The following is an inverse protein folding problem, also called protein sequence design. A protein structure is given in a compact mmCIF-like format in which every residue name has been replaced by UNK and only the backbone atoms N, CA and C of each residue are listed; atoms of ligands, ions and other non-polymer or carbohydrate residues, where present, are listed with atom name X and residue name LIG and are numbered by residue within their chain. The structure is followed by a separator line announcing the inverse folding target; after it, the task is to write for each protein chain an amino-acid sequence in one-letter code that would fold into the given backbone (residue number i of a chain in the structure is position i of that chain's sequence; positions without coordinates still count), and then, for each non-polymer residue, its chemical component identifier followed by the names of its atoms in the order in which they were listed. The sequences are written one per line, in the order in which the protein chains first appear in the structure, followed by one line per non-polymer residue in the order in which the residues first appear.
data_IF_763829704624
#
_entry.id   IF_763829704624
#
_cell.length_a   1.000
_cell.length_b   1.000
_cell.length_c   1.000
_cell.angle_alpha   90.00
_cell.angle_beta   90.00
_cell.angle_gamma   90.00
#
_symmetry.space_group_name_H-M   'P 1'
#
loop_
_entity.id
_entity.type
_entity.pdbx_description
1 polymer ?
#
# COMPACT_ATOMS: atom_id res chain seq x y z
N UNK A 1 6.78 -19.80 -17.59
CA UNK A 1 6.64 -18.43 -18.66
C UNK A 1 5.61 -17.64 -17.56
N UNK A 2 4.44 -18.22 -16.96
CA UNK A 2 4.14 -17.29 -15.75
C UNK A 2 4.69 -16.35 -14.89
N UNK A 3 5.70 -16.68 -14.05
CA UNK A 3 6.98 -16.63 -13.28
C UNK A 3 7.73 -15.45 -14.19
N UNK A 4 8.61 -15.17 -15.34
CA UNK A 4 8.80 -14.34 -15.76
C UNK A 4 7.91 -13.64 -16.04
N UNK A 5 6.72 -13.72 -16.84
CA UNK A 5 5.59 -12.59 -17.06
C UNK A 5 5.54 -11.61 -15.89
N UNK A 6 5.39 -12.33 -14.44
CA UNK A 6 4.85 -11.57 -13.41
C UNK A 6 6.09 -10.87 -13.06
N UNK A 7 6.95 -11.34 -13.28
CA UNK A 7 8.46 -10.63 -12.90
C UNK A 7 8.90 -9.48 -13.81
N UNK A 8 8.33 -9.57 -14.71
CA UNK A 8 8.32 -8.11 -15.69
C UNK A 8 7.56 -7.64 -15.48
N UNK A 9 6.24 -7.74 -15.20
CA UNK A 9 5.07 -6.72 -14.66
C UNK A 9 5.50 -6.12 -13.65
N UNK A 10 6.05 -6.71 -12.37
CA UNK A 10 6.71 -5.76 -10.88
C UNK A 10 7.83 -5.06 -11.74
N UNK A 11 9.10 -5.33 -12.51
CA UNK A 11 9.78 -4.88 -12.90
C UNK A 11 9.46 -3.14 -13.80
N UNK A 12 8.58 -3.83 -14.84
CA UNK A 12 7.78 -2.86 -15.63
C UNK A 12 6.65 -1.87 -15.52
N UNK A 13 6.08 -2.03 -13.86
CA UNK A 13 5.40 -1.24 -12.77
C UNK A 13 5.72 0.42 -12.91
N UNK A 14 7.01 0.26 -12.91
CA UNK A 14 7.91 1.96 -12.77
C UNK A 14 7.90 2.30 -13.80
N UNK A 15 7.73 2.43 -14.85
CA UNK A 15 7.62 3.11 -16.24
C UNK A 15 6.34 3.50 -17.02
N UNK A 16 5.70 4.70 -16.65
CA UNK A 16 4.70 4.91 -17.02
C UNK A 16 5.05 5.64 -18.33
N UNK A 17 5.24 5.28 -19.79
CA UNK A 17 5.15 5.49 -21.41
C UNK A 17 3.96 5.79 -21.53
N UNK A 18 4.11 6.75 -22.17
CA UNK A 18 2.56 7.51 -23.04
C UNK A 18 1.17 7.10 -22.92
N UNK A 19 1.17 6.95 -21.19
CA UNK A 19 -0.72 6.64 -21.40
C UNK A 19 -1.25 8.06 -21.25
N UNK A 20 -1.96 8.35 -22.18
CA UNK A 20 -2.49 9.66 -22.79
C UNK A 20 -4.08 9.20 -21.82
N UNK A 21 -4.54 9.88 -20.45
CA UNK A 21 -5.75 9.82 -19.99
C UNK A 21 -6.47 8.77 -19.11
N UNK A 22 -5.78 7.81 -19.30
CA UNK A 22 -5.98 6.40 -18.08
C UNK A 22 -4.83 6.85 -17.42
N UNK A 23 -5.19 7.26 -15.94
CA UNK A 23 -4.76 7.19 -14.93
C UNK A 23 -4.06 5.44 -14.24
N UNK A 24 -4.49 4.70 -15.05
CA UNK A 24 -4.01 3.51 -14.01
C UNK A 24 -3.50 2.11 -14.37
N UNK A 25 -3.73 2.17 -16.17
CA UNK A 25 -3.25 0.94 -16.85
C UNK A 25 -2.02 1.09 -17.66
N UNK A 26 -1.23 0.51 -17.28
CA UNK A 26 0.13 0.55 -17.55
C UNK A 26 0.36 -0.53 -18.49
N UNK A 27 1.40 -0.43 -19.84
CA UNK A 27 2.12 -1.18 -20.44
C UNK A 27 2.44 -2.93 -19.69
N UNK A 28 2.44 -2.84 -18.59
CA UNK A 28 3.00 -3.32 -17.16
C UNK A 28 2.06 -4.75 -16.99
N UNK A 29 0.96 -3.90 -17.05
CA UNK A 29 -0.25 -4.12 -16.79
C UNK A 29 -0.92 -5.70 -17.53
N UNK A 30 -0.37 -5.80 -18.94
CA UNK A 30 -0.57 -6.56 -19.76
C UNK A 30 0.24 -7.91 -19.64
N UNK A 31 1.58 -7.30 -18.89
CA UNK A 31 2.09 -8.90 -18.57
C UNK A 31 1.52 -9.49 -17.12
N UNK A 32 1.12 -8.52 -16.39
CA UNK A 32 0.27 -9.00 -15.64
C UNK A 32 -1.19 -10.26 -15.96
N UNK A 33 -2.16 -9.50 -16.96
CA UNK A 33 -2.93 -10.29 -17.50
C UNK A 33 -2.71 -11.50 -18.03
N UNK A 34 -1.58 -11.83 -19.15
CA UNK A 34 -0.55 -12.71 -19.72
C UNK A 34 0.03 -13.90 -18.64
N UNK A 35 0.53 -13.59 -17.09
CA UNK A 35 0.49 -14.20 -16.54
C UNK A 35 -0.13 -14.72 -15.80
N UNK A 36 -1.29 -14.12 -15.35
CA UNK A 36 -2.76 -14.74 -14.97
C UNK A 36 -3.32 -15.67 -15.76
N UNK A 37 -3.33 -15.62 -17.02
CA UNK A 37 -4.11 -16.61 -18.47
C UNK A 37 -3.18 -18.06 -18.18
N UNK A 38 -1.76 -17.66 -18.23
CA UNK A 38 -0.73 -18.91 -18.07
C UNK A 38 -1.22 -19.50 -16.98
N UNK A 39 -1.40 -18.78 -15.66
CA UNK A 39 -1.59 -19.32 -14.36
C UNK A 39 -2.82 -20.27 -14.60
N UNK A 40 -3.92 -19.39 -14.94
CA UNK A 40 -5.45 -20.16 -15.13
C UNK A 40 -5.19 -21.39 -15.81
N UNK A 41 -4.56 -21.58 -17.55
CA UNK A 41 -4.37 -22.10 -17.97
C UNK A 41 -3.84 -23.64 -17.06
N UNK A 42 -2.96 -23.70 -16.70
CA UNK A 42 -2.26 -24.56 -15.97
C UNK A 42 -2.89 -24.79 -14.54
N UNK A 43 -3.84 -23.96 -14.21
CA UNK A 43 -4.63 -24.41 -12.64
C UNK A 43 -5.80 -25.48 -13.00
N UNK A 44 -6.31 -25.11 -14.21
CA UNK A 44 -7.14 -25.40 -15.29
C UNK A 44 -6.87 -27.19 -15.65
N UNK A 45 -5.46 -27.55 -16.11
CA UNK A 45 -5.08 -28.42 -16.79
C UNK A 45 -4.76 -29.29 -15.80
N UNK A 46 -4.16 -28.89 -14.84
CA UNK A 46 -3.81 -29.72 -13.26
C UNK A 46 -4.73 -29.82 -12.26
N UNK A 47 -6.37 -29.25 -12.73
CA UNK A 47 -7.35 -29.34 -11.84
C UNK A 47 -7.74 -28.95 -10.33
N UNK A 48 -6.53 -28.02 -10.07
CA UNK A 48 -5.95 -27.10 -9.21
C UNK A 48 -6.59 -25.53 -8.66
N UNK A 49 -7.35 -25.14 -9.60
CA UNK A 49 -8.43 -24.23 -9.57
C UNK A 49 -8.98 -24.24 -8.34
N UNK A 50 -10.35 -25.10 -8.18
CA UNK A 50 -10.87 -25.16 -7.26
C UNK A 50 -9.91 -24.87 -5.91
N UNK A 51 -9.55 -25.71 -5.68
CA UNK A 51 -8.43 -25.76 -4.59
C UNK A 51 -7.64 -24.09 -4.43
N UNK A 52 -7.29 -23.44 -5.11
CA UNK A 52 -7.01 -22.31 -5.20
C UNK A 52 -7.87 -21.57 -4.88
N UNK A 53 -9.34 -21.67 -5.12
CA UNK A 53 -10.13 -20.57 -4.84
C UNK A 53 -10.68 -20.62 -3.22
N UNK A 54 -10.87 -22.01 -2.85
CA UNK A 54 -11.01 -22.44 -1.64
C UNK A 54 -10.16 -21.45 -0.45
N UNK A 55 -8.77 -21.69 -1.03
CA UNK A 55 -7.20 -20.85 -0.10
C UNK A 55 -7.77 -19.56 0.11
N UNK A 56 -8.08 -19.13 -0.75
CA UNK A 56 -8.63 -17.46 -0.45
C UNK A 56 -9.86 -17.05 -0.76
N UNK A 57 -11.01 -17.95 -0.79
CA UNK A 57 -12.39 -17.85 -0.85
C UNK A 57 -12.93 -16.59 -0.10
N UNK A 58 -12.75 -16.20 1.18
CA UNK A 58 -13.07 -15.04 1.78
C UNK A 58 -12.94 -13.85 1.14
N UNK A 59 -11.85 -13.49 0.43
CA UNK A 59 -11.24 -12.20 -0.89
C UNK A 59 -11.76 -12.51 -2.02
N UNK A 60 -12.58 -13.86 -2.52
CA UNK A 60 -13.16 -13.43 -3.48
C UNK A 60 -14.36 -13.93 -3.55
N UNK A 61 -15.15 -13.90 -2.58
CA UNK A 61 -16.19 -13.58 -1.98
C UNK A 61 -16.70 -12.03 -1.72
N UNK A 62 -15.88 -11.16 -1.03
CA UNK A 62 -15.47 -9.77 -1.22
C UNK A 62 -15.52 -9.56 -2.20
N UNK A 63 -14.66 -9.78 -3.02
CA UNK A 63 -14.54 -8.92 -4.93
C UNK A 63 -16.26 -9.53 -5.45
N UNK A 64 -16.65 -10.48 -4.87
CA UNK A 64 -17.78 -11.14 -5.57
C UNK A 64 -19.28 -9.93 -5.35
N UNK A 65 -19.15 -10.03 -4.13
CA UNK A 65 -20.21 -9.00 -3.31
C UNK A 65 -19.77 -7.69 -3.75
N UNK A 66 -18.91 -7.10 -4.10
CA UNK A 66 -18.46 -5.73 -4.15
C UNK A 66 -18.71 -5.36 -5.42
N UNK A 67 -18.72 -6.35 -6.50
CA UNK A 67 -18.93 -6.49 -8.24
C UNK A 67 -20.59 -6.45 -8.22
N UNK A 68 -20.84 -6.95 -7.07
CA UNK A 68 -22.27 -6.78 -7.24
C UNK A 68 -23.15 -5.62 -7.26
N UNK A 69 -22.54 -4.84 -5.95
CA UNK A 69 -22.79 -3.54 -5.33
C UNK A 69 -22.52 -2.15 -6.60
N UNK A 70 -21.73 -2.54 -7.27
CA UNK A 70 -21.31 -1.52 -8.20
C UNK A 70 -22.08 -2.08 -9.56
N UNK A 71 -22.52 -3.62 -9.50
CA UNK A 71 -23.36 -3.66 -10.65
C UNK A 71 -25.00 -2.70 -10.22
N UNK A 72 -25.34 -2.96 -9.31
CA UNK A 72 -26.52 -2.61 -8.79
C UNK A 72 -26.56 -0.95 -8.91
N UNK A 73 -25.61 -0.43 -8.50
CA UNK A 73 -25.52 1.09 -8.79
C UNK A 73 -24.98 1.43 -10.53
N UNK A 74 -24.51 0.85 -11.18
CA UNK A 74 -24.44 0.77 -12.43
C UNK A 74 -25.70 0.65 -13.01
N UNK A 75 -26.57 -0.08 -12.66
CA UNK A 75 -28.21 -0.33 -13.29
C UNK A 75 -28.77 0.71 -12.90
N UNK A 76 -28.81 1.69 -11.68
CA UNK A 76 -29.20 2.64 -11.02
C UNK A 76 -29.09 4.00 -11.94
N UNK A 77 -27.65 4.53 -11.80
CA UNK A 77 -27.28 5.60 -12.22
C UNK A 77 -26.12 6.10 -13.53
N UNK A 78 -26.41 4.62 -14.65
CA UNK A 78 -25.77 4.21 -15.76
C UNK A 78 -24.28 4.86 -16.48
N UNK A 79 -23.41 4.85 -15.42
CA UNK A 79 -22.25 5.58 -15.32
C UNK A 79 -21.45 4.73 -15.31
N UNK A 80 -20.44 4.45 -16.40
CA UNK A 80 -19.23 4.00 -16.36
C UNK A 80 -18.33 3.52 -15.35
N UNK A 81 -18.05 4.48 -14.49
CA UNK A 81 -17.00 4.78 -13.44
C UNK A 81 -17.58 3.54 -12.72
N UNK A 82 -18.92 2.97 -12.49
CA UNK A 82 -18.95 2.00 -11.21
C UNK A 82 -18.46 0.53 -12.00
N UNK A 83 -18.29 0.20 -13.37
CA UNK A 83 -17.90 -0.90 -14.04
C UNK A 83 -16.43 -0.89 -13.94
N UNK A 84 -15.71 0.53 -14.63
CA UNK A 84 -13.49 0.63 -14.29
C UNK A 84 -13.64 0.19 -12.69
N UNK A 85 -14.58 0.59 -11.89
CA UNK A 85 -13.70 0.30 -10.33
C UNK A 85 -14.18 -1.56 -10.23
N UNK A 86 -14.82 -1.95 -11.01
CA UNK A 86 -14.88 -3.51 -10.98
C UNK A 86 -14.05 -3.82 -11.15
N UNK A 87 -13.50 -3.63 -13.22
CA UNK A 87 -12.24 -4.11 -13.23
C UNK A 87 -10.99 -3.83 -12.69
N UNK A 88 -10.94 -3.01 -11.38
CA UNK A 88 -9.59 -2.60 -10.72
C UNK A 88 -10.01 -3.82 -9.64
N UNK A 89 -10.89 -4.37 -9.27
CA UNK A 89 -11.11 -4.81 -8.30
C UNK A 89 -10.81 -6.37 -8.96
N UNK A 90 -11.49 -6.65 -10.18
CA UNK A 90 -10.72 -8.00 -10.57
C UNK A 90 -9.26 -8.12 -10.98
N UNK A 91 -8.79 -6.88 -11.70
CA UNK A 91 -7.33 -6.79 -11.97
C UNK A 91 -6.75 -6.96 -10.88
N UNK A 92 -6.79 -6.83 -8.82
CA UNK A 92 -6.39 -7.17 -7.93
C UNK A 92 -6.47 -8.44 -8.12
N UNK A 93 -7.58 -8.87 -8.04
CA UNK A 93 -7.65 -10.36 -7.59
C UNK A 93 -7.01 -11.24 -8.69
N UNK A 94 -6.63 -10.89 -10.10
CA UNK A 94 -5.56 -11.64 -10.64
C UNK A 94 -4.59 -11.58 -10.31
N UNK A 95 -3.46 -10.83 -9.78
CA UNK A 95 -2.76 -10.39 -9.15
C UNK A 95 -2.26 -11.56 -7.89
N UNK A 96 -3.72 -11.35 -6.85
CA UNK A 96 -3.73 -12.38 -5.66
C UNK A 96 -3.60 -13.75 -5.93
N UNK A 97 -4.50 -14.12 -7.44
CA UNK A 97 -4.62 -15.20 -8.12
C UNK A 97 -3.06 -15.83 -8.16
N UNK A 98 -2.63 -14.94 -9.18
CA UNK A 98 -1.21 -15.43 -9.76
C UNK A 98 -0.15 -15.52 -9.14
N UNK A 99 0.18 -14.44 -8.16
CA UNK A 99 1.24 -14.41 -7.37
C UNK A 99 1.24 -15.81 -6.00
N UNK A 100 -0.24 -15.72 -5.66
CA UNK A 100 -0.52 -17.35 -5.01
C UNK A 100 0.21 -18.61 -5.46
N UNK A 101 -0.61 -18.92 -6.73
CA UNK A 101 0.01 -20.05 -7.39
C UNK A 101 1.44 -19.67 -7.27
N UNK A 102 2.15 -18.48 -7.80
CA UNK A 102 3.49 -18.86 -8.23
C UNK A 102 4.45 -18.88 -6.79
N UNK A 103 3.94 -18.71 -5.43
CA UNK A 103 4.47 -18.82 -4.31
C UNK A 103 4.13 -20.43 -3.66
N UNK A 104 3.57 -21.07 -4.00
CA UNK A 104 3.10 -22.08 -3.76
C UNK A 104 4.04 -23.37 -4.80
N UNK A 105 4.32 -22.73 -5.36
CA UNK A 105 5.18 -23.44 -6.82
C UNK A 105 6.61 -23.90 -6.75
N UNK A 106 7.24 -22.55 -6.17
CA UNK A 106 8.90 -22.36 -6.11
C UNK A 106 9.24 -21.19 -5.66
N UNK A 107 10.06 -21.66 -4.54
CA UNK A 107 9.99 -21.00 -3.53
C UNK A 107 10.95 -19.47 -4.31
N UNK A 108 11.85 -20.16 -5.24
CA UNK A 108 12.94 -19.05 -5.67
C UNK A 108 12.22 -17.75 -6.23
N UNK A 109 10.67 -17.85 -6.49
CA UNK A 109 9.95 -16.62 -6.77
C UNK A 109 9.96 -15.34 -5.79
N UNK A 110 10.61 -16.00 -4.70
CA UNK A 110 10.58 -14.41 -3.50
C UNK A 110 11.79 -14.19 -3.74
N UNK A 111 13.04 -14.77 -4.53
CA UNK A 111 14.21 -14.58 -4.15
C UNK A 111 14.54 -13.45 -5.59
N UNK A 112 13.66 -13.78 -6.60
CA UNK A 112 13.80 -13.25 -7.92
C UNK A 112 13.31 -12.15 -7.78
N UNK A 113 11.69 -12.36 -6.95
CA UNK A 113 11.16 -10.49 -7.05
C UNK A 113 11.94 -9.87 -6.00
N UNK A 114 12.78 -10.48 -5.29
CA UNK A 114 13.27 -9.53 -4.63
C UNK A 114 14.93 -8.59 -5.39
N UNK A 115 15.13 -9.37 -6.01
CA UNK A 115 16.37 -8.85 -7.16
C UNK A 115 15.42 -7.96 -8.18
N UNK A 116 14.44 -8.21 -8.27
CA UNK A 116 14.00 -7.46 -9.53
C UNK A 116 13.37 -5.89 -8.45
N UNK A 117 13.20 -6.13 -7.39
CA UNK A 117 12.82 -4.53 -6.55
C UNK A 117 13.85 -4.07 -6.29
N UNK A 118 15.36 -4.76 -6.19
CA UNK A 118 16.25 -4.03 -5.67
C UNK A 118 16.78 -3.45 -7.12
N UNK A 119 16.74 -4.13 -7.84
CA UNK A 119 17.34 -3.41 -9.64
C UNK A 119 16.51 -2.50 -9.44
N UNK A 120 15.36 -2.62 -9.32
CA UNK A 120 14.15 -1.05 -9.24
C UNK A 120 14.14 -0.16 -8.31
N UNK A 121 14.95 -0.51 -7.54
CA UNK A 121 15.35 0.91 -6.17
C UNK A 121 16.32 1.54 -7.08
N UNK A 122 17.25 0.71 -6.86
CA UNK A 122 18.73 1.24 -7.52
C UNK A 122 19.01 2.14 -9.18
N UNK A 123 18.06 1.75 -9.78
CA UNK A 123 18.05 2.32 -11.33
C UNK A 123 17.05 3.40 -11.05
N UNK A 124 15.69 3.32 -9.98
CA UNK A 124 15.37 4.98 -9.16
C UNK A 124 16.46 5.50 -8.98
N UNK A 125 17.34 5.21 -8.38
CA UNK A 125 18.51 5.99 -7.67
C UNK A 125 19.47 6.48 -8.39
N UNK A 126 19.86 5.97 -9.74
CA UNK A 126 20.69 5.96 -10.63
C UNK A 126 20.04 7.50 -11.61
N UNK A 127 18.67 6.72 -11.81
CA UNK A 127 18.47 8.07 -13.01
C UNK A 127 17.59 9.25 -11.86
N UNK A 128 18.10 9.31 -10.55
CA UNK A 128 18.04 10.45 -9.80
C UNK A 128 19.21 11.13 -9.67
N UNK A 129 20.53 10.69 -9.24
CA UNK A 129 21.98 10.82 -9.74
C UNK A 129 22.17 11.00 -10.76
N UNK A 130 21.80 10.73 -12.02
CA UNK A 130 21.64 11.42 -13.73
C UNK A 130 21.12 12.57 -13.70
N UNK A 131 19.71 12.63 -13.21
CA UNK A 131 19.13 14.45 -12.95
C UNK A 131 17.90 14.14 -14.31
N UNK A 132 18.23 12.99 -14.82
CA UNK A 132 17.45 12.13 -15.82
C UNK A 132 15.58 11.86 -15.34
N UNK A 133 15.12 12.20 -14.39
CA UNK A 133 13.94 11.90 -13.43
C UNK A 133 12.95 12.67 -13.76
N UNK A 134 11.67 12.28 -14.26
CA UNK A 134 10.75 13.42 -14.45
C UNK A 134 10.31 14.85 -12.80
N UNK A 135 10.19 15.61 -12.65
CA UNK A 135 9.49 16.14 -11.95
C UNK A 135 8.09 16.85 -12.04
N UNK A 136 7.39 16.89 -10.63
CA UNK A 136 5.93 17.49 -10.81
C UNK A 136 5.57 18.36 -10.36
N UNK A 137 5.05 19.62 -10.99
CA UNK A 137 5.02 20.70 -10.55
C UNK A 137 3.77 21.24 -9.68
N UNK A 138 3.83 21.20 -8.45
CA UNK A 138 2.13 21.57 -7.83
C UNK A 138 2.20 22.95 -8.31
N UNK A 139 0.43 23.46 -8.24
CA UNK A 139 -0.02 24.67 -8.62
C UNK A 139 0.64 25.66 -8.38
N UNK A 140 1.56 25.95 -7.29
CA UNK A 140 1.62 26.60 -6.49
C UNK A 140 3.50 26.89 -6.78
N UNK A 141 3.67 26.35 -7.89
CA UNK A 141 5.21 26.53 -8.54
C UNK A 141 6.26 25.73 -7.72
N UNK A 142 5.75 24.38 -6.74
CA UNK A 142 6.58 24.30 -5.73
C UNK A 142 7.02 22.38 -6.72
N UNK A 143 8.40 22.37 -6.83
CA UNK A 143 8.73 20.72 -7.63
C UNK A 143 8.89 19.65 -6.75
N UNK A 144 8.26 18.47 -7.30
CA UNK A 144 8.55 17.15 -6.53
C UNK A 144 9.35 15.82 -7.65
N UNK A 145 9.97 15.26 -7.03
CA UNK A 145 11.05 14.23 -7.50
C UNK A 145 9.77 13.74 -7.83
N UNK A 146 9.82 12.76 -9.11
CA UNK A 146 8.38 11.62 -9.04
C UNK A 146 9.35 10.10 -10.19
N UNK A 147 10.89 10.31 -10.85
CA UNK A 147 11.37 10.06 -11.30
C UNK A 147 11.02 9.62 -13.11
N UNK A 148 10.96 7.98 -13.21
CA UNK A 148 10.06 7.29 -13.74
C UNK A 148 8.36 7.11 -14.22
N UNK A 149 7.71 8.29 -12.91
CA UNK A 149 6.02 7.85 -12.85
C UNK A 149 5.78 9.23 -13.10
N UNK A 150 4.36 9.57 -13.06
CA UNK A 150 3.73 10.58 -13.40
C UNK A 150 2.96 11.07 -12.01
N UNK A 151 2.87 10.39 -11.10
CA UNK A 151 2.57 11.25 -9.84
C UNK A 151 3.37 10.77 -8.70
N UNK A 152 3.49 11.84 -7.81
CA UNK A 152 4.62 11.70 -6.63
C UNK A 152 4.22 10.91 -5.55
N UNK A 153 3.09 10.39 -5.39
CA UNK A 153 2.76 9.31 -4.45
C UNK A 153 2.49 7.95 -5.21
N UNK A 154 2.61 7.78 -5.79
CA UNK A 154 2.84 6.71 -7.05
C UNK A 154 4.09 6.38 -7.14
N UNK A 155 5.29 6.90 -6.80
CA UNK A 155 6.59 6.88 -6.86
C UNK A 155 7.16 6.35 -5.33
N UNK A 156 6.47 6.99 -4.77
CA UNK A 156 6.71 7.31 -3.17
C UNK A 156 6.31 5.54 -2.58
N UNK A 157 5.34 5.47 -3.19
CA UNK A 157 4.47 3.74 -2.64
C UNK A 157 4.74 3.16 -3.51
N UNK A 158 5.52 3.11 -4.48
CA UNK A 158 6.33 2.25 -5.20
C UNK A 158 7.42 1.61 -4.17
N UNK A 159 8.36 3.04 -4.37
CA UNK A 159 9.69 2.35 -3.18
C UNK A 159 9.25 1.92 -1.68
N UNK A 160 8.15 2.18 -1.05
CA UNK A 160 7.82 2.27 0.03
C UNK A 160 7.46 0.71 -0.06
N UNK A 161 6.49 0.15 -0.78
CA UNK A 161 6.06 -1.08 -1.26
C UNK A 161 7.19 -1.87 -1.20
N UNK A 162 7.90 -1.80 -2.14
CA UNK A 162 9.74 -2.83 -2.88
C UNK A 162 10.19 -2.88 -1.51
N UNK A 163 10.10 -1.91 -0.85
CA UNK A 163 11.62 -1.87 0.54
C UNK A 163 10.85 -2.94 1.26
N UNK A 164 9.38 -2.96 2.01
CA UNK A 164 8.74 -3.62 2.96
C UNK A 164 8.97 -5.16 2.19
N UNK A 165 8.39 -5.12 1.12
CA UNK A 165 8.33 -6.48 0.48
C UNK A 165 9.72 -7.44 0.46
N UNK A 166 11.26 -6.49 0.12
CA UNK A 166 12.77 -6.81 0.35
C UNK A 166 12.99 -7.35 1.65
N UNK A 167 12.57 -6.60 2.80
CA UNK A 167 12.36 -6.54 4.00
C UNK A 167 12.11 -8.05 4.71
N UNK A 168 10.68 -8.18 4.18
CA UNK A 168 9.61 -9.92 4.76
C UNK A 168 10.56 -10.48 3.68
N UNK A 169 11.34 -10.66 2.71
CA UNK A 169 11.44 -11.70 2.21
C UNK A 169 13.36 -11.88 2.69
N UNK A 170 13.63 -10.70 3.71
CA UNK A 170 15.17 -11.21 3.80
C UNK A 170 14.59 -11.35 5.42
N UNK A 171 13.56 -11.50 6.25
CA UNK A 171 13.31 -11.38 7.39
C UNK A 171 14.12 -11.94 7.89
N UNK A 172 14.58 -13.32 7.81
CA UNK A 172 15.16 -14.43 8.39
C UNK A 172 16.56 -14.38 8.48
N UNK A 173 16.94 -13.89 7.73
CA UNK A 173 18.53 -13.89 7.50
C UNK A 173 18.77 -12.40 7.27
N UNK A 174 20.06 -11.28 7.78
CA UNK A 174 19.97 -9.77 8.34
C UNK A 174 21.39 -10.05 6.94
N UNK A 175 21.29 -8.99 6.07
CA UNK A 175 22.21 -9.25 4.78
C UNK A 175 22.90 -7.48 5.08
N UNK A 176 24.00 -7.53 4.72
CA UNK A 176 25.03 -6.33 5.54
C UNK A 176 24.32 -4.94 4.24
N UNK A 177 23.50 -5.45 2.55
CA UNK A 177 23.39 -4.71 1.62
C UNK A 177 21.97 -3.80 2.19
N UNK A 178 21.14 -5.07 3.60
CA UNK A 178 19.79 -4.25 3.50
C UNK A 178 19.31 -2.85 3.63
N UNK A 179 20.32 -2.78 4.80
CA UNK A 179 20.17 -0.95 5.45
C UNK A 179 20.56 -0.19 3.85
N UNK A 180 21.34 -0.48 3.45
CA UNK A 180 21.59 0.84 1.88
C UNK A 180 20.41 0.55 1.15
N UNK A 181 19.77 -0.42 0.95
CA UNK A 181 18.60 -0.77 -0.01
C UNK A 181 17.65 0.20 0.80
N UNK A 182 17.37 0.28 1.82
CA UNK A 182 16.39 0.75 3.19
C UNK A 182 16.76 2.13 3.24
N UNK A 183 17.76 2.84 3.20
CA UNK A 183 18.40 4.48 2.97
C UNK A 183 18.25 4.79 1.81
N UNK A 184 18.64 4.55 0.91
CA UNK A 184 18.37 4.43 -1.18
C UNK A 184 16.90 5.00 -0.44
N UNK A 185 15.96 3.87 -0.45
CA UNK A 185 14.45 4.04 -0.75
C UNK A 185 14.23 5.06 -0.07
N UNK A 186 14.22 5.40 1.45
CA UNK A 186 14.21 6.51 2.26
C UNK A 186 14.38 7.77 1.71
N UNK A 187 15.74 8.00 1.16
CA UNK A 187 16.13 9.49 0.42
C UNK A 187 15.36 9.57 -0.55
N UNK A 188 15.14 8.71 -1.83
CA UNK A 188 14.20 9.01 -2.30
C UNK A 188 12.50 9.10 -2.42
N UNK A 189 12.11 8.75 -1.22
CA UNK A 189 10.56 9.27 -0.63
C UNK A 189 10.51 10.64 -0.22
N UNK A 190 12.28 10.90 0.58
CA UNK A 190 12.10 12.28 0.64
C UNK A 190 11.89 13.37 -0.21
N UNK A 191 13.07 12.80 -1.70
CA UNK A 191 12.69 13.81 -2.70
C UNK A 191 11.24 13.94 -3.47
N UNK A 192 10.56 12.80 -3.26
CA UNK A 192 9.28 12.73 -3.70
C UNK A 192 8.44 14.05 -3.17
N UNK A 193 8.48 13.95 -1.81
CA UNK A 193 7.52 14.53 -0.92
C UNK A 193 6.20 14.00 -1.00
N UNK A 194 6.04 12.73 -0.71
CA UNK A 194 4.70 11.54 -0.54
C UNK A 194 4.71 11.76 1.05
N UNK A 195 3.99 12.43 1.80
CA UNK A 195 3.49 12.21 3.18
C UNK A 195 2.98 10.54 3.21
N UNK A 196 2.47 10.17 2.64
CA UNK A 196 1.67 8.58 3.10
C UNK A 196 3.15 8.08 3.02
N UNK A 197 3.78 8.08 2.22
CA UNK A 197 4.99 6.82 1.83
C UNK A 197 6.22 6.87 3.27
N UNK A 198 6.32 8.64 3.18
CA UNK A 198 7.06 9.20 3.96
C UNK A 198 6.36 8.28 5.59
N UNK A 199 5.44 8.82 6.14
CA UNK A 199 4.77 8.21 7.35
C UNK A 199 4.74 6.63 7.19
N UNK A 200 4.70 6.02 6.61
CA UNK A 200 5.08 4.29 5.95
C UNK A 200 6.28 4.37 6.37
N UNK A 201 7.46 4.99 6.27
CA UNK A 201 8.70 4.55 6.17
C UNK A 201 9.40 5.06 7.37
N UNK A 202 8.46 5.76 8.24
CA UNK A 202 8.66 6.12 9.73
C UNK A 202 8.05 5.28 10.39
N UNK A 203 6.82 4.85 10.55
CA UNK A 203 6.16 3.70 10.82
C UNK A 203 7.02 2.49 11.11
N UNK A 204 7.45 2.43 9.61
CA UNK A 204 8.33 0.99 9.35
C UNK A 204 9.85 1.02 10.35
N UNK A 205 10.25 2.38 10.99
CA UNK A 205 11.73 2.29 11.75
C UNK A 205 11.50 2.36 12.83
N UNK A 206 10.49 2.94 13.52
CA UNK A 206 9.55 3.25 14.74
C UNK A 206 9.11 1.29 14.84
N UNK A 207 8.41 0.62 14.42
CA UNK A 207 8.77 -0.67 14.51
C UNK A 207 9.64 -1.63 14.51
N UNK A 208 10.53 -1.51 13.68
CA UNK A 208 12.04 -1.75 13.71
C UNK A 208 12.80 -1.81 14.51
N UNK A 209 12.84 -0.46 15.10
CA UNK A 209 13.24 -0.12 16.64
C UNK A 209 12.60 -0.68 17.81
N UNK A 210 11.07 -0.97 17.27
CA UNK A 210 10.59 -1.55 18.69
C UNK A 210 10.72 -2.93 18.74
N UNK A 211 10.69 -3.73 17.57
CA UNK A 211 10.82 -4.88 17.55
C UNK A 211 12.32 -5.41 18.11
N UNK A 212 13.35 -4.54 17.73
CA UNK A 212 14.40 -4.61 18.50
C UNK A 212 14.50 -4.42 20.35
N UNK A 213 14.14 -3.67 20.55
CA UNK A 213 13.67 -3.72 21.64
C UNK A 213 12.83 -4.81 22.35
N UNK A 214 12.14 -5.52 22.00
CA UNK A 214 11.53 -6.28 22.59
C UNK A 214 12.30 -7.67 21.85
N UNK A 215 13.35 -7.86 21.31
CA UNK A 215 14.74 -9.24 21.18
C UNK A 215 15.11 -8.97 22.23
N UNK A 216 15.80 -7.47 22.35
CA UNK A 216 16.76 -7.51 23.80
C UNK A 216 16.39 -7.81 25.02
N UNK A 217 15.07 -7.06 25.34
CA UNK A 217 14.73 -7.61 26.49
C UNK A 217 14.69 -8.92 26.52
N UNK A 218 13.76 -9.45 25.61
CA UNK A 218 13.81 -11.28 25.51
C UNK A 218 14.78 -12.15 25.63
N UNK A 219 16.11 -11.25 24.80
CA UNK A 219 17.31 -12.16 25.33
C UNK A 219 17.51 -11.88 26.71
N UNK A 220 18.14 -10.85 27.26
CA UNK A 220 18.20 -10.22 29.01
C UNK A 220 17.16 -10.09 29.95
N UNK A 221 15.94 -11.38 29.62
CA UNK A 221 15.12 -11.96 30.50
C UNK A 221 14.65 -10.45 31.25
N UNK A 222 14.11 -9.31 30.41
CA UNK A 222 13.66 -8.33 31.28
C UNK A 222 12.06 -8.08 30.97
N UNK A 223 11.75 -7.45 32.47
CA UNK A 223 9.94 -7.96 32.66
C UNK A 223 9.14 -7.22 31.85
N UNK A 224 8.40 -7.54 30.79
CA UNK A 224 7.62 -7.02 29.58
C UNK A 224 6.66 -5.56 30.27
N UNK A 225 6.94 -4.90 31.69
CA UNK A 225 6.23 -4.04 31.62
C UNK A 225 7.27 -2.74 31.38
N UNK A 226 8.55 -3.00 31.32
CA UNK A 226 9.42 -1.96 30.68
C UNK A 226 9.32 -1.67 29.19
N UNK A 227 8.72 -2.83 28.65
CA UNK A 227 8.23 -2.80 26.65
C UNK A 227 6.96 -1.86 26.67
N UNK A 228 6.39 -1.81 27.32
CA UNK A 228 4.98 -1.21 27.77
C UNK A 228 5.25 0.19 28.09
N UNK A 229 6.67 0.62 29.02
CA UNK A 229 7.30 1.81 28.97
C UNK A 229 7.76 2.38 27.78
N UNK A 230 8.63 1.29 27.12
CA UNK A 230 9.34 1.86 25.84
C UNK A 230 8.16 2.34 24.56
N UNK A 231 7.27 1.85 24.53
CA UNK A 231 6.06 2.19 23.77
C UNK A 231 5.58 3.52 24.26
N UNK A 232 5.21 3.72 25.72
CA UNK A 232 4.86 5.32 26.22
C UNK A 232 5.86 6.54 25.63
N UNK A 233 7.03 5.66 26.19
CA UNK A 233 8.04 6.89 25.78
C UNK A 233 8.09 7.08 24.05
N UNK A 234 8.45 6.22 23.26
CA UNK A 234 7.82 6.47 22.33
C UNK A 234 6.55 6.95 21.20
N UNK A 235 5.41 7.14 21.71
CA UNK A 235 4.37 7.65 21.95
C UNK A 235 4.37 9.06 21.96
N UNK A 236 5.32 9.82 23.75
CA UNK A 236 5.78 10.83 24.13
C UNK A 236 6.52 11.30 23.32
N UNK A 237 7.60 11.14 22.55
CA UNK A 237 8.58 11.47 21.56
C UNK A 237 7.94 12.08 20.22
N UNK A 238 6.83 11.15 19.81
CA UNK A 238 6.12 11.38 18.19
C UNK A 238 5.33 13.00 19.02
N UNK A 239 4.65 12.93 20.00
CA UNK A 239 3.88 14.15 20.75
C UNK A 239 4.33 15.52 20.73
N UNK A 240 6.12 15.02 21.64
CA UNK A 240 6.64 16.07 21.67
C UNK A 240 7.02 16.56 20.17
N UNK A 241 7.54 15.73 19.29
CA UNK A 241 8.07 16.18 17.56
C UNK A 241 7.13 16.91 16.99
N UNK A 242 6.07 15.81 17.04
CA UNK A 242 4.81 17.26 16.20
C UNK A 242 4.10 18.10 17.22
N UNK A 243 4.47 19.12 18.38
CA UNK A 243 4.40 20.08 18.67
C UNK A 243 5.94 20.85 18.17
N UNK A 244 7.06 20.67 18.34
CA UNK A 244 8.21 21.12 17.46
C UNK A 244 8.29 21.29 16.37
N UNK A 245 7.42 20.73 15.66
CA UNK A 245 7.43 21.12 14.22
C UNK A 245 5.89 21.68 13.66
N UNK A 246 5.38 22.09 15.17
CA UNK A 246 3.96 22.79 14.77
C UNK A 246 4.17 24.05 13.70
N UNK A 247 3.32 24.55 12.77
CA UNK A 247 3.60 25.67 12.12
C UNK A 247 3.15 26.63 13.15
N UNK A 248 3.75 28.28 13.01
CA UNK A 248 3.68 29.04 13.48
C UNK A 248 2.13 29.65 12.62
N UNK A 249 1.38 30.58 13.15
CA UNK A 249 -0.07 31.64 12.86
C UNK A 249 0.40 31.84 11.19
N UNK A 250 1.68 32.29 10.83
CA UNK A 250 2.38 33.16 10.13
C UNK A 250 2.75 32.75 9.01
N UNK A 251 2.36 31.44 9.10
CA UNK A 251 3.65 29.79 8.14
C UNK A 251 2.59 29.85 6.71
N UNK A 252 3.53 29.73 5.38
CA UNK A 252 2.82 30.15 4.21
C UNK A 252 3.94 29.22 3.33
N UNK A 253 3.38 28.25 3.19
CA UNK A 253 3.83 27.36 2.30
C UNK A 253 5.25 27.69 0.54
N UNK A 254 4.24 29.56 0.37
CA UNK A 254 4.72 29.41 -0.36
C UNK A 254 6.19 30.39 -1.03
N UNK A 255 6.22 30.54 0.52
CA UNK A 255 7.58 31.51 0.88
C UNK A 255 8.36 31.15 1.37
N UNK A 256 8.45 29.46 1.77
CA UNK A 256 9.62 28.49 2.20
C UNK A 256 10.07 27.90 1.10
N UNK A 257 10.90 27.04 1.08
CA UNK A 257 11.49 26.18 0.68
C UNK A 257 10.56 24.81 0.85
N UNK A 258 10.06 23.95 -0.58
CA UNK A 258 9.47 23.46 -0.40
C UNK A 258 10.18 21.90 0.04
N UNK A 259 9.84 21.46 1.27
CA UNK A 259 10.70 20.10 2.03
C UNK A 259 9.31 19.72 2.29
N UNK A 260 9.43 18.05 2.59
CA UNK A 260 9.22 17.42 3.28
C UNK A 260 8.71 18.00 4.70
N UNK A 261 9.66 18.88 5.23
CA UNK A 261 8.91 19.43 6.56
C UNK A 261 7.83 20.58 6.42
N UNK A 262 8.25 21.49 5.50
CA UNK A 262 7.50 22.07 5.15
C UNK A 262 5.53 22.02 4.58
N UNK A 263 5.88 20.86 4.04
CA UNK A 263 4.97 19.82 3.54
C UNK A 263 3.53 19.20 4.77
N UNK A 264 4.61 19.24 5.59
CA UNK A 264 3.92 18.24 6.83
C UNK A 264 3.28 19.34 7.76
N UNK A 265 4.13 20.50 8.15
CA UNK A 265 3.68 21.81 8.76
C UNK A 265 2.70 22.23 7.70
N UNK A 266 2.84 22.45 6.43
CA UNK A 266 1.21 22.77 5.63
C UNK A 266 -0.16 21.75 6.04
N UNK A 267 0.78 20.83 6.33
CA UNK A 267 -0.95 19.58 6.70
C UNK A 267 -1.59 19.78 8.16
N UNK A 268 -0.57 20.38 9.23
CA UNK A 268 -0.71 20.18 10.19
C UNK A 268 -1.40 21.76 10.60
N UNK A 269 -0.75 22.80 9.32
CA UNK A 269 -1.70 24.45 9.63
C UNK A 269 -3.00 23.96 8.96
N UNK A 270 -3.14 22.98 8.02
CA UNK A 270 -4.74 22.79 7.86
C UNK A 270 -5.73 22.02 8.93
N UNK A 271 -4.95 21.50 9.57
CA UNK A 271 -5.96 21.16 10.64
C UNK A 271 -5.78 22.32 12.27
N UNK A 272 -4.81 23.32 11.76
CA UNK A 272 -5.08 24.18 12.76
C UNK A 272 -6.38 25.18 12.46
N UNK A 273 -6.31 25.47 11.20
CA UNK A 273 -7.19 26.78 10.63
C UNK A 273 -8.72 25.53 10.39
N UNK A 274 -8.97 24.14 10.11
CA UNK A 274 -10.41 24.20 9.91
C UNK A 274 -10.39 22.74 11.09
N UNK A 275 -9.61 22.72 12.06
CA UNK A 275 -9.61 21.62 13.06
C UNK A 275 -9.45 20.05 12.58
N UNK A 276 -9.65 19.32 13.51
CA UNK A 276 -9.72 17.51 12.95
C UNK A 276 -10.48 17.25 11.25
N UNK A 277 -11.44 18.01 11.56
CA UNK A 277 -12.71 17.76 10.02
C UNK A 277 -11.96 18.17 8.95
N UNK A 278 -10.80 19.18 9.00
CA UNK A 278 -9.97 19.49 7.97
C UNK A 278 -9.48 17.83 6.76
N UNK A 279 -8.78 17.62 7.93
CA UNK A 279 -7.84 16.18 7.28
C UNK A 279 -9.06 15.03 6.75
N UNK A 280 -10.34 15.09 6.86
CA UNK A 280 -11.71 14.04 6.41
C UNK A 280 -11.78 14.88 5.38
N UNK A 281 -12.08 16.03 4.98
CA UNK A 281 -12.59 16.72 4.25
C UNK A 281 -11.53 16.72 2.83
N UNK A 282 -9.98 16.95 3.19
CA UNK A 282 -8.73 16.76 1.85
C UNK A 282 -9.25 15.17 1.32
N UNK A 283 -9.75 14.46 2.37
CA UNK A 283 -9.41 12.88 1.58
C UNK A 283 -10.71 12.43 1.22
N UNK A 284 -11.55 13.30 0.90
CA UNK A 284 -13.28 12.94 0.69
C UNK A 284 -13.77 11.94 1.99
N UNK A 285 -13.09 11.61 3.24
CA UNK A 285 -13.35 10.74 4.21
C UNK A 285 -14.57 10.83 4.66
N UNK A 286 -15.18 12.75 4.71
CA UNK A 286 -16.13 13.19 5.12
C UNK A 286 -17.52 12.52 4.92
N UNK A 287 -17.44 11.43 3.52
CA UNK A 287 -18.52 10.91 3.41
C UNK A 287 -19.11 9.77 4.24
N UNK A 288 -18.12 9.93 4.97
CA UNK A 288 -18.47 8.56 6.29
C UNK A 288 -18.91 8.91 7.08
N UNK A 289 -19.28 10.76 7.58
CA UNK A 289 -20.02 11.39 8.40
C UNK A 289 -21.41 11.51 7.62
N UNK A 290 -21.43 11.78 6.62
CA UNK A 290 -22.95 12.78 5.86
C UNK A 290 -23.64 11.36 5.68
N UNK A 291 -22.64 10.33 4.89
CA UNK A 291 -23.49 9.57 4.07
C UNK A 291 -23.49 8.05 4.67
N UNK A 292 -23.40 8.14 6.32
CA UNK A 292 -23.36 6.78 7.27
C UNK A 292 -23.89 5.64 6.83
N UNK A 293 -25.16 5.70 6.07
CA UNK A 293 -26.21 4.39 6.05
C UNK A 293 -25.27 3.61 4.82
N UNK A 294 -24.27 4.10 4.19
CA UNK A 294 -23.14 3.56 3.11
C UNK A 294 -22.43 2.40 3.99
N UNK A 295 -22.11 3.13 5.12
CA UNK A 295 -20.94 1.88 5.96
C UNK A 295 -21.73 1.08 6.14
N UNK A 296 -23.03 0.93 6.31
CA UNK A 296 -23.66 -0.74 6.32
C UNK A 296 -23.74 -1.10 4.79
N UNK A 297 -24.25 -0.71 3.78
CA UNK A 297 -24.96 -1.28 2.54
C UNK A 297 -23.96 -1.16 1.75
N UNK A 298 -23.05 -0.28 1.64
CA UNK A 298 -22.13 0.15 0.35
C UNK A 298 -22.60 1.16 -0.50
N UNK A 299 -21.70 2.01 -0.74
CA UNK A 299 -22.21 3.21 -1.83
C UNK A 299 -21.86 2.57 -3.13
N UNK A 300 -21.39 1.85 -3.69
CA UNK A 300 -20.62 1.63 -4.96
C UNK A 300 -19.78 2.49 -5.23
N UNK A 301 -18.38 1.81 -5.79
CA UNK A 301 -17.32 2.58 -5.76
C UNK A 301 -17.47 3.40 -7.31
N UNK A 302 -17.05 4.86 -7.73
CA UNK A 302 -17.48 5.26 -8.52
C UNK A 302 -18.47 6.59 -8.92
N UNK A 303 -18.26 6.90 -9.92
CA UNK A 303 -19.58 8.14 -9.94
C UNK A 303 -19.95 9.07 -8.46
N UNK A 304 -18.53 9.85 -8.48
CA UNK A 304 -19.06 10.61 -7.17
C UNK A 304 -19.44 11.39 -7.16
N UNK A 305 -19.64 12.31 -8.33
CA UNK A 305 -20.42 13.67 -8.85
C UNK A 305 -21.70 13.30 -7.70
N UNK A 306 -22.23 12.25 -7.40
CA UNK A 306 -23.71 12.07 -6.78
C UNK A 306 -23.89 12.60 -5.18
N UNK A 307 -22.48 12.45 -5.03
CA UNK A 307 -22.53 13.51 -3.25
C UNK A 307 -22.51 14.29 -3.71
N UNK A 308 -23.62 15.22 -3.45
CA UNK A 308 -23.75 16.93 -3.29
C UNK A 308 -22.94 17.14 -2.27
N UNK A 309 -22.75 18.82 -1.71
CA UNK A 309 -21.39 19.00 -1.25
C UNK A 309 -19.79 18.83 -0.95
N UNK A 310 -18.91 18.29 -1.33
CA UNK A 310 -17.94 17.87 -1.46
C UNK A 310 -16.89 18.86 -2.41
N UNK A 311 -16.12 19.68 -1.71
CA UNK A 311 -14.97 20.35 -2.27
C UNK A 311 -14.21 20.27 -2.88
N UNK A 312 -14.00 18.59 -3.48
CA UNK A 312 -13.53 17.64 -4.60
C UNK A 312 -13.86 16.99 -5.54
N UNK A 313 -15.29 16.03 -5.22
CA UNK A 313 -15.89 15.51 -6.43
C UNK A 313 -14.98 13.89 -6.19
N UNK A 314 -14.47 13.72 -5.36
CA UNK A 314 -13.38 12.67 -5.42
C UNK A 314 -13.58 11.48 -4.72
N UNK A 315 -12.34 10.47 -4.78
CA UNK A 315 -12.93 9.42 -4.32
C UNK A 315 -12.10 9.61 -2.70
N UNK A 316 -12.03 8.71 -1.57
CA UNK A 316 -11.84 8.37 -0.40
C UNK A 316 -10.48 8.21 -0.87
N UNK A 317 -9.59 9.15 -0.21
CA UNK A 317 -8.08 9.06 -0.32
C UNK A 317 -7.83 7.98 0.45
N UNK A 318 -7.95 7.11 0.80
CA UNK A 318 -7.20 6.36 2.01
C UNK A 318 -8.33 4.88 1.41
N UNK A 319 -7.25 3.31 1.29
CA UNK A 319 -7.35 2.21 1.33
C UNK A 319 -9.03 1.67 1.99
N UNK A 320 -8.67 1.06 3.00
CA UNK A 320 -9.54 0.73 4.18
C UNK A 320 -10.95 1.45 4.17
N UNK A 321 -10.76 3.10 4.31
CA UNK A 321 -11.93 3.77 4.03
C UNK A 321 -12.85 3.86 3.27
N UNK A 322 -11.94 3.83 2.04
CA UNK A 322 -12.53 3.43 0.61
C UNK A 322 -13.23 2.23 0.66
N UNK A 323 -13.18 1.00 1.08
CA UNK A 323 -13.18 0.03 0.73
C UNK A 323 -14.64 -0.31 1.95
N UNK A 324 -14.61 0.18 3.14
CA UNK A 324 -15.45 0.18 4.07
C UNK A 324 -16.98 0.71 3.80
N UNK A 325 -16.90 2.15 3.15
CA UNK A 325 -18.07 2.98 2.92
C UNK A 325 -18.28 2.49 0.97
N UNK A 326 -17.57 1.83 0.27
CA UNK A 326 -17.84 1.63 -1.22
C UNK A 326 -18.80 0.24 -1.28
N UNK A 327 -18.28 -0.51 -0.56
CA UNK A 327 -18.29 -1.87 -0.06
C UNK A 327 -19.36 -2.13 1.11
N UNK A 328 -19.45 -1.24 2.04
CA UNK A 328 -19.96 -1.95 3.12
C UNK A 328 -19.36 -3.12 4.36
N UNK A 329 -20.25 -2.81 5.43
CA UNK A 329 -19.26 -3.28 6.58
C UNK A 329 -18.98 -4.87 5.85
N UNK A 330 -20.09 -5.43 5.62
CA UNK A 330 -20.01 -6.78 5.60
C UNK A 330 -19.50 -7.71 4.18
N UNK A 331 -19.18 -6.81 3.23
CA UNK A 331 -17.66 -6.93 2.31
C UNK A 331 -16.34 -6.85 3.53
N UNK A 332 -16.19 -5.92 3.26
CA UNK A 332 -15.41 -5.05 4.43
C UNK A 332 -14.67 -5.64 5.38
N UNK A 333 -15.36 -6.67 6.07
CA UNK A 333 -15.42 -7.45 7.40
C UNK A 333 -14.85 -8.61 6.50
N UNK A 334 -15.44 -9.55 5.64
CA UNK A 334 -14.71 -10.58 4.54
C UNK A 334 -12.99 -10.04 4.74
N UNK A 335 -13.00 -9.01 3.74
CA UNK A 335 -11.63 -8.66 3.35
C UNK A 335 -10.72 -8.89 4.92
N UNK A 336 -11.09 -8.27 5.54
CA UNK A 336 -10.01 -7.85 7.01
C UNK A 336 -10.19 -9.17 7.33
N UNK A 337 -10.85 -10.06 7.71
CA UNK A 337 -10.85 -11.42 8.01
C UNK A 337 -9.61 -12.25 7.50
N UNK A 338 -9.61 -11.97 5.79
CA UNK A 338 -9.01 -12.80 4.84
C UNK A 338 -7.42 -12.15 5.12
N UNK A 339 -7.26 -11.12 5.25
CA UNK A 339 -5.96 -10.15 5.63
C UNK A 339 -5.48 -10.64 7.06
N UNK A 340 -6.77 -10.63 8.06
CA UNK A 340 -5.79 -11.47 9.51
C UNK A 340 -5.73 -12.42 9.22
N UNK A 341 -6.33 -13.70 8.46
CA UNK A 341 -5.60 -14.82 8.55
C UNK A 341 -4.22 -14.85 7.66
N UNK A 342 -4.08 -14.24 6.80
CA UNK A 342 -2.50 -14.37 6.75
C UNK A 342 -1.56 -13.43 7.31
N UNK A 343 -1.83 -12.47 7.81
CA UNK A 343 -0.72 -11.72 8.79
C UNK A 343 -0.51 -12.43 10.12
N UNK A 344 -1.34 -13.14 10.61
CA UNK A 344 -1.65 -13.75 12.01
C UNK A 344 -0.27 -14.56 12.23
N UNK A 345 -0.38 -15.54 10.91
CA UNK A 345 0.94 -16.65 10.74
C UNK A 345 2.01 -16.69 10.45
N UNK A 346 2.54 -15.29 10.57
CA UNK A 346 4.27 -15.32 10.39
C UNK A 346 4.76 -14.26 11.71
N UNK A 347 6.39 -14.55 11.58
CA UNK A 347 6.92 -13.77 12.94
C UNK A 347 6.40 -12.43 12.76
N UNK A 348 6.39 -12.22 14.43
CA UNK A 348 6.59 -10.90 15.10
C UNK A 348 6.79 -9.79 13.79
N UNK A 349 8.63 -9.83 13.51
CA UNK A 349 9.17 -9.07 12.74
C UNK A 349 8.39 -8.47 11.22
N UNK A 350 7.62 -9.54 10.73
CA UNK A 350 6.55 -9.53 9.43
C UNK A 350 5.39 -8.82 10.00
N UNK A 351 4.85 -9.35 10.99
CA UNK A 351 3.65 -8.36 11.25
C UNK A 351 3.75 -7.09 11.56
N UNK A 352 4.94 -6.59 12.47
CA UNK A 352 5.92 -5.38 12.57
C UNK A 352 5.65 -4.97 11.04
N UNK A 353 6.47 -4.85 10.00
CA UNK A 353 6.28 -4.28 8.77
C UNK A 353 4.71 -4.16 8.43
N UNK A 354 4.11 -5.31 8.19
CA UNK A 354 2.63 -5.12 7.75
C UNK A 354 2.09 -4.05 8.36
N UNK A 355 2.27 -3.72 9.64
CA UNK A 355 1.49 -2.37 10.79
C UNK A 355 1.75 -1.31 10.06
N UNK A 356 3.05 -1.37 9.28
CA UNK A 356 3.35 0.07 8.51
C UNK A 356 2.94 0.19 7.44
N UNK A 357 2.27 -0.95 6.89
CA UNK A 357 1.37 -0.85 5.44
C UNK A 357 0.35 -0.73 5.59
N UNK A 358 -0.61 -0.80 6.78
CA UNK A 358 -1.84 -0.67 6.86
C UNK A 358 -1.66 1.01 7.76
N UNK A 359 -1.14 1.25 8.35
CA UNK A 359 -0.65 2.65 8.33
C UNK A 359 -1.19 3.51 7.12
N UNK A 360 -0.04 3.39 6.07
CA UNK A 360 -0.29 3.76 5.19
C UNK A 360 -1.45 3.92 4.40
N UNK A 361 -1.97 2.60 4.68
CA UNK A 361 -3.36 2.56 3.58
C UNK A 361 -4.62 3.30 3.99
N UNK A 362 -4.30 4.04 5.51
CA UNK A 362 -5.13 5.09 5.86
C UNK A 362 -4.84 6.13 5.69
N UNK A 363 -3.94 6.79 4.99
CA UNK A 363 -3.16 7.66 4.15
C UNK A 363 -2.92 8.05 3.10
N UNK A 364 -3.41 7.15 2.00
CA UNK A 364 -3.72 6.65 0.61
C UNK A 364 -4.51 5.67 0.30
N UNK A 365 -4.93 6.01 -1.17
CA UNK A 365 -5.91 4.96 -1.64
C UNK A 365 -4.85 4.20 -2.95
N UNK A 366 -4.44 2.87 -2.27
CA UNK A 366 -3.17 1.89 -2.91
C UNK A 366 -3.93 0.74 -2.99
N UNK A 367 -5.59 0.73 -2.36
CA UNK A 367 -5.66 -0.63 -2.80
C UNK A 367 -6.15 -1.07 -4.45
N UNK A 368 -6.06 -0.30 -5.39
CA UNK A 368 -5.92 -0.60 -6.82
C UNK A 368 -4.75 -1.07 -7.33
N UNK A 369 -3.46 -1.03 -6.22
CA UNK A 369 -2.10 -1.42 -6.76
C UNK A 369 -1.87 -2.88 -6.21
N UNK A 370 -1.27 -3.40 -7.65
CA UNK A 370 -0.66 -4.62 -6.98
C UNK A 370 0.04 -4.84 -5.75
N UNK A 371 0.92 -4.05 -5.91
CA UNK A 371 2.10 -3.79 -4.58
C UNK A 371 1.65 -4.07 -3.39
N UNK A 372 0.66 -3.84 -2.85
CA UNK A 372 -0.50 -3.31 -1.68
C UNK A 372 -0.61 -4.83 -1.04
N UNK A 373 -0.61 -5.63 -2.37
CA UNK A 373 -1.46 -7.06 -2.08
C UNK A 373 -0.23 -7.90 -1.71
N UNK A 374 0.90 -8.31 -2.27
CA UNK A 374 1.88 -8.66 -2.24
C UNK A 374 2.49 -8.98 -0.85
N UNK A 375 2.70 -7.79 0.01
CA UNK A 375 3.12 -8.15 1.15
C UNK A 375 2.03 -9.18 2.47
N UNK A 376 0.91 -8.99 1.90
CA UNK A 376 -0.24 -9.50 3.18
C UNK A 376 -0.02 -11.27 2.31
N UNK A 377 0.02 -11.23 0.92
CA UNK A 377 0.38 -12.78 0.35
C UNK A 377 1.51 -13.82 1.02
N UNK A 378 2.64 -12.36 1.01
CA UNK A 378 4.28 -13.24 1.29
C UNK A 378 3.81 -13.77 2.88
N UNK A 379 2.96 -12.80 3.61
CA UNK A 379 3.22 -13.55 5.08
C UNK A 379 1.96 -14.77 5.24
N UNK A 380 0.98 -14.41 4.33
CA UNK A 380 0.27 -16.21 4.10
C UNK A 380 1.22 -17.38 3.70
N UNK A 381 2.28 -16.95 2.64
CA UNK A 381 3.48 -18.19 2.53
C UNK A 381 4.25 -18.96 3.45
N UNK A 382 4.45 -18.13 4.89
CA UNK A 382 5.32 -18.05 5.41
C UNK A 382 4.55 -19.27 6.30
N UNK A 383 3.68 -19.72 6.70
CA UNK A 383 3.00 -20.55 6.97
C UNK A 383 3.80 -22.25 6.87
N UNK A 384 4.05 -22.49 5.91
CA UNK A 384 4.17 -23.75 4.74
C UNK A 384 5.54 -24.32 5.72
N UNK A 385 6.80 -23.06 5.42
CA UNK A 385 8.22 -23.35 6.45
C UNK A 385 8.18 -23.89 7.67
N UNK A 386 7.38 -22.77 8.23
CA UNK A 386 7.68 -23.06 10.04
C UNK A 386 6.83 -24.20 10.33
N UNK A 387 5.90 -25.08 9.57
CA UNK A 387 5.54 -26.06 10.22
C UNK A 387 6.36 -27.25 9.19
N UNK A 388 7.01 -27.02 8.58
CA UNK A 388 7.69 -28.29 8.06
C UNK A 388 9.08 -27.95 8.76
N UNK A 389 9.56 -27.22 9.51
CA UNK A 389 10.81 -26.94 10.51
C UNK A 389 10.53 -27.47 12.02
N UNK A 390 9.23 -27.57 12.54
CA UNK A 390 8.52 -27.93 13.64
C UNK A 390 8.61 -29.36 13.48
N UNK A 391 8.34 -30.22 12.87
CA UNK A 391 8.42 -31.72 11.57
C UNK A 391 9.68 -32.43 11.40
N UNK A 392 10.36 -31.45 11.94
CA UNK A 392 12.07 -32.84 11.49
C UNK A 392 12.58 -31.63 12.70
#
# INVERSE_FOLDING_TARGET
METILFLLFVFLKQFYIYTPYSKLISVADLFLALSFLCTLYKMIKNKELFKSLIKDYLYYVFILIGSIINLIYFLIYKQPEFITCTLFLIYVAMTVMTFRHLLNKDDKIKKYLSYILIISILLQFVIYLTNSGNVFLEHWGAYRYIGTFKDPNQFGFYLYSSCIIILMIHSYKFKWWLPIIYLVSFYLILQSKSTSSFIGMISLTIFLFLYFIYQTFKYYHVSIKWFYISLIAVIMGIVITLYLIWPSANFDIKKLDYTILTRIQYKLKNITDGGIKSLFYERGAQKLYDYPYYIFFGSGEGYYARFNELLLGSEIHSTLPNYLFAYGIVPFYLLLKWMYKNIIQTTLLNRFIILSLLIESFLLFNGRQPLFWIPILLCGSIKSKLLIQSKK
#
